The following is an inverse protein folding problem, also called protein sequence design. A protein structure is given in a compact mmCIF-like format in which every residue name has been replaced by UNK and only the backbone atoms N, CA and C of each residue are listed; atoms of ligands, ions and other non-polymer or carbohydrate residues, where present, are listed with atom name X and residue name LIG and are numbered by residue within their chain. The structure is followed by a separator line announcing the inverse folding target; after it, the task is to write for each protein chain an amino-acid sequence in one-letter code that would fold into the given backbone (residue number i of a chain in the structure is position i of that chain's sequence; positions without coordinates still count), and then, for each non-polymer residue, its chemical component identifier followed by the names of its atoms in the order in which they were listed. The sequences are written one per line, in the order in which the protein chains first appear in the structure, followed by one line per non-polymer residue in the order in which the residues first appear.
data_IF_216519822210
#
_entry.id   IF_216519822210
#
_cell.length_a   1.000
_cell.length_b   1.000
_cell.length_c   1.000
_cell.angle_alpha   90.00
_cell.angle_beta   90.00
_cell.angle_gamma   90.00
#
_symmetry.space_group_name_H-M   'P 1'
#
loop_
_entity.id
_entity.type
_entity.pdbx_description
1 polymer ?
#
# COMPACT_ATOMS: atom_id res chain seq x y z
N UNK A 1 -26.72 6.28 -9.01
CA UNK A 1 -26.25 5.21 -9.61
C UNK A 1 -25.36 4.32 -8.01
N UNK A 2 -25.78 3.55 -7.42
CA UNK A 2 -25.38 2.99 -6.49
C UNK A 2 -24.16 2.13 -6.61
N UNK A 3 -22.83 2.46 -5.89
CA UNK A 3 -22.04 1.11 -5.26
C UNK A 3 -21.09 0.27 -6.77
N UNK A 4 -19.83 0.27 -6.37
CA UNK A 4 -18.99 -0.40 -6.27
C UNK A 4 -17.42 -0.15 -5.87
N UNK A 5 -17.41 0.53 -4.62
CA UNK A 5 -15.91 0.05 -3.98
C UNK A 5 -16.71 -0.61 -2.86
N UNK A 6 -16.50 -1.49 -2.71
CA UNK A 6 -16.44 -2.71 -1.62
C UNK A 6 -14.73 -2.36 -1.15
N UNK A 7 -14.82 -2.24 0.41
CA UNK A 7 -13.53 -2.39 0.68
C UNK A 7 -12.56 -3.25 0.03
N UNK A 8 -12.13 -3.70 -0.95
CA UNK A 8 -11.05 -4.61 -0.99
C UNK A 8 -10.67 -5.65 0.85
N UNK A 9 -10.91 -6.69 0.70
CA UNK A 9 -10.72 -7.36 1.52
C UNK A 9 -9.40 -7.18 1.90
N UNK A 10 -9.01 -6.56 3.46
CA UNK A 10 -7.99 -6.31 3.42
C UNK A 10 -7.24 -7.83 3.63
N UNK A 11 -6.27 -8.00 2.44
CA UNK A 11 -5.52 -9.66 2.76
C UNK A 11 -4.95 -9.29 4.18
N UNK A 12 -4.95 -9.85 4.72
CA UNK A 12 -4.34 -10.02 6.20
C UNK A 12 -3.00 -11.20 5.22
N UNK A 13 -1.67 -10.80 5.71
CA UNK A 13 -0.74 -11.52 5.59
C UNK A 13 -0.47 -12.29 7.19
N UNK A 14 -0.70 -13.46 6.58
CA UNK A 14 -0.74 -14.56 7.61
C UNK A 14 1.11 -14.50 8.37
N UNK A 15 1.33 -14.73 9.25
CA UNK A 15 2.72 -15.01 9.67
C UNK A 15 3.02 -16.00 10.66
N UNK A 16 3.61 -16.71 9.99
CA UNK A 16 3.45 -18.74 10.33
C UNK A 16 4.94 -18.18 11.49
N UNK A 17 4.63 -19.11 12.17
CA UNK A 17 5.83 -19.61 13.03
C UNK A 17 7.23 -20.07 12.26
N UNK A 18 7.14 -20.31 11.06
CA UNK A 18 8.57 -20.22 10.68
C UNK A 18 9.11 -18.98 9.88
N UNK A 19 8.40 -18.09 9.80
CA UNK A 19 9.28 -16.59 9.72
C UNK A 19 9.55 -15.93 10.99
N UNK A 20 9.13 -16.00 11.81
CA UNK A 20 9.31 -15.41 13.12
C UNK A 20 10.99 -16.24 12.98
N UNK A 21 10.43 -17.79 13.12
CA UNK A 21 12.22 -18.54 13.28
C UNK A 21 13.27 -17.54 12.57
N UNK A 22 12.68 -17.38 11.35
CA UNK A 22 13.64 -16.96 10.12
C UNK A 22 14.33 -15.70 10.28
N UNK A 23 12.98 -14.68 10.77
CA UNK A 23 13.91 -13.50 11.30
C UNK A 23 14.91 -13.55 12.75
N UNK A 24 13.99 -14.39 13.83
CA UNK A 24 15.48 -14.67 14.63
C UNK A 24 16.67 -15.20 14.04
N UNK A 25 16.80 -16.13 13.08
CA UNK A 25 17.86 -16.45 13.41
C UNK A 25 18.56 -15.32 11.84
N UNK A 26 17.80 -15.13 11.03
CA UNK A 26 18.65 -13.68 10.45
C UNK A 26 19.42 -12.53 11.85
N UNK A 27 18.84 -12.68 13.01
CA UNK A 27 18.71 -11.59 14.02
C UNK A 27 19.88 -12.30 14.80
N UNK A 28 20.67 -13.36 14.86
CA UNK A 28 21.57 -14.27 15.91
C UNK A 28 20.95 -14.84 16.83
N UNK A 29 19.79 -15.07 16.67
CA UNK A 29 18.76 -15.50 17.91
C UNK A 29 18.52 -14.56 18.78
N UNK A 30 18.95 -12.98 18.77
CA UNK A 30 18.63 -12.01 19.40
C UNK A 30 17.14 -11.26 19.34
N UNK A 31 15.91 -11.76 20.07
CA UNK A 31 15.15 -11.37 20.10
C UNK A 31 14.30 -9.93 20.06
N UNK A 32 15.85 -9.06 20.84
CA UNK A 32 15.37 -7.57 20.84
C UNK A 32 16.23 -6.69 19.79
N UNK A 33 17.08 -7.76 19.24
CA UNK A 33 17.38 -6.91 17.98
C UNK A 33 16.98 -7.00 16.51
N UNK A 34 16.00 -8.48 16.48
CA UNK A 34 14.52 -8.88 15.52
C UNK A 34 13.84 -7.78 15.54
N UNK A 35 13.15 -7.38 17.13
CA UNK A 35 12.02 -6.52 17.19
C UNK A 35 12.56 -5.23 16.59
N UNK A 36 13.45 -4.70 17.24
CA UNK A 36 14.21 -3.43 15.93
C UNK A 36 14.21 -3.55 15.32
N UNK A 37 14.65 -4.37 14.12
CA UNK A 37 14.75 -4.36 12.98
C UNK A 37 13.44 -4.43 12.31
N UNK A 38 11.90 -5.30 12.60
CA UNK A 38 11.11 -4.80 12.28
C UNK A 38 10.46 -3.42 12.67
N UNK A 39 10.98 -3.04 14.03
CA UNK A 39 10.28 -1.51 13.81
C UNK A 39 10.56 -0.64 13.14
N UNK A 40 12.18 -0.87 12.88
CA UNK A 40 12.76 0.21 11.43
C UNK A 40 12.10 -0.05 10.27
N UNK A 41 11.79 -1.53 10.06
CA UNK A 41 11.47 -1.61 8.67
C UNK A 41 9.83 -0.91 8.75
N UNK A 42 9.15 -1.31 9.68
CA UNK A 42 7.92 -0.50 9.69
C UNK A 42 7.94 1.15 9.62
N UNK A 43 9.01 1.67 10.06
CA UNK A 43 8.95 3.36 10.23
C UNK A 43 9.22 3.56 8.39
N UNK A 44 10.39 2.79 7.77
CA UNK A 44 10.44 2.74 6.81
C UNK A 44 9.22 3.02 5.61
N UNK A 45 8.63 1.88 5.79
CA UNK A 45 7.32 2.08 5.04
C UNK A 45 6.64 2.28 5.17
N UNK A 46 6.31 2.87 6.06
CA UNK A 46 5.35 4.35 6.63
C UNK A 46 5.70 5.43 5.98
N UNK A 47 7.01 5.16 5.80
CA UNK A 47 7.77 6.57 5.19
C UNK A 47 7.16 6.44 3.69
N UNK A 48 7.70 5.28 3.21
CA UNK A 48 7.51 5.35 1.56
C UNK A 48 6.23 5.34 1.20
N UNK A 49 5.26 4.75 1.96
CA UNK A 49 3.80 4.99 1.78
C UNK A 49 3.40 6.43 1.77
N UNK A 50 3.80 7.34 2.86
CA UNK A 50 3.51 8.47 2.94
C UNK A 50 4.04 9.57 1.21
N UNK A 51 5.79 9.36 0.94
CA UNK A 51 5.27 9.87 -0.53
C UNK A 51 5.11 8.81 -1.63
N UNK A 52 4.63 8.21 -1.49
CA UNK A 52 3.58 7.71 -2.74
C UNK A 52 2.66 8.46 -2.83
N UNK A 53 1.79 8.43 -1.71
CA UNK A 53 0.46 9.08 -1.64
C UNK A 53 1.02 10.19 -1.81
N UNK A 54 2.21 11.51 -1.54
CA UNK A 54 2.13 12.40 -2.10
C UNK A 54 2.50 12.74 -3.89
N UNK A 55 3.23 12.17 -4.21
CA UNK A 55 4.02 11.81 -5.80
C UNK A 55 2.33 11.22 -6.52
N UNK A 56 1.13 10.79 -5.84
CA UNK A 56 0.17 10.25 -6.10
C UNK A 56 -0.73 11.75 -6.70
N UNK A 57 -0.84 12.17 -7.88
CA UNK A 57 -1.57 13.38 -8.53
C UNK A 57 -3.14 12.93 -8.02
N UNK A 58 -3.67 14.12 -7.66
CA UNK A 58 -5.71 13.67 -7.26
C UNK A 58 -5.63 13.86 -8.80
N UNK A 59 -5.45 13.90 -9.63
CA UNK A 59 -6.03 13.70 -11.10
C UNK A 59 -5.67 11.88 -11.36
N UNK A 60 -4.52 11.64 -10.78
CA UNK A 60 -4.80 9.71 -11.34
C UNK A 60 -5.87 9.27 -10.49
N UNK A 61 -5.99 9.25 -9.25
CA UNK A 61 -6.89 8.71 -8.26
C UNK A 61 -8.40 9.03 -8.75
N UNK A 62 -8.53 9.80 -9.29
CA UNK A 62 -10.27 9.70 -9.32
C UNK A 62 -9.68 9.72 -11.10
N UNK A 63 -10.33 8.36 -11.75
CA UNK A 63 -10.43 8.09 -12.84
C UNK A 63 -10.51 8.77 -13.48
N UNK A 64 -10.10 9.61 -14.66
CA UNK A 64 -10.38 11.44 -15.60
C UNK A 64 -11.75 10.75 -16.04
N UNK A 65 -12.88 11.18 -16.44
CA UNK A 65 -13.53 11.25 -17.27
C UNK A 65 -13.22 11.87 -18.50
N UNK A 66 -12.87 10.71 -19.59
CA UNK A 66 -12.68 11.08 -20.63
C UNK A 66 -13.51 12.28 -21.23
N UNK A 67 -12.45 13.38 -21.48
CA UNK A 67 -13.56 14.43 -22.25
C UNK A 67 -13.88 14.20 -22.85
N UNK A 68 -15.34 14.13 -22.73
CA UNK A 68 -16.60 13.71 -23.77
C UNK A 68 -16.02 14.90 -24.69
N UNK A 69 -15.76 14.57 -25.97
CA UNK A 69 -15.53 15.55 -27.34
C UNK A 69 -16.58 16.79 -27.87
N UNK A 70 -16.21 18.06 -27.36
CA UNK A 70 -17.01 18.87 -27.74
C UNK A 70 -16.68 18.11 -28.81
N UNK A 71 -17.19 17.49 -30.42
CA UNK A 71 -17.95 17.92 -31.51
C UNK A 71 -18.91 16.85 -32.16
N UNK A 72 -20.15 17.33 -31.68
CA UNK A 72 -21.38 16.92 -32.68
C UNK A 72 -22.33 17.76 -32.99
N UNK A 73 -22.27 19.01 -34.03
CA UNK A 73 -22.91 19.30 -35.04
C UNK A 73 -23.78 20.76 -34.25
N UNK A 74 -23.58 21.93 -34.64
CA UNK A 74 -24.63 22.35 -36.14
C UNK A 74 -25.25 21.76 -36.73
N UNK A 75 -26.15 21.85 -37.08
CA UNK A 75 -26.64 20.98 -37.79
C UNK A 75 -28.29 21.70 -37.68
#
# INVERSE_FOLDING_TARGET
MPSEHAPAERETIAIEEADVDEVLAMSGGDPRAAIKALLIGQQFLEMELQKARQEASWGYVRGRPSRETRDASEG
#
